data_IF_893643304071
#
_entry.id   IF_893643304071
#
_cell.length_a   1.000
_cell.length_b   1.000
_cell.length_c   1.000
_cell.angle_alpha   90.00
_cell.angle_beta   90.00
_cell.angle_gamma   90.00
#
_symmetry.space_group_name_H-M   'P 1'
#
loop_
_entity.id
_entity.type
_entity.pdbx_description
1 polymer ?
#
# COMPACT_ATOMS: atom_id res chain seq x y z
N UNK A 1 25.40 -47.16 1.36
CA UNK A 1 25.43 -45.20 1.18
C UNK A 1 24.93 -44.63 -0.10
N UNK A 2 23.76 -45.79 -0.95
CA UNK A 2 23.20 -45.25 -2.37
C UNK A 2 22.22 -44.80 -2.69
N UNK A 3 21.17 -45.51 -1.86
CA UNK A 3 19.58 -44.93 -1.62
C UNK A 3 19.45 -43.38 -2.08
N UNK A 4 19.95 -42.81 -1.67
CA UNK A 4 20.07 -41.16 -1.68
C UNK A 4 20.29 -40.27 -2.43
N UNK A 5 20.92 -41.03 -3.91
CA UNK A 5 21.06 -40.31 -4.86
C UNK A 5 20.76 -41.29 -5.87
N UNK A 6 20.03 -42.37 -5.67
CA UNK A 6 18.72 -42.94 -6.88
C UNK A 6 18.13 -42.08 -7.74
N UNK A 7 18.28 -41.98 -8.92
CA UNK A 7 16.94 -41.18 -9.70
C UNK A 7 16.19 -41.31 -9.37
N UNK A 8 15.91 -42.51 -9.06
CA UNK A 8 14.03 -42.63 -8.51
C UNK A 8 13.70 -41.97 -7.08
N UNK A 9 15.09 -42.07 -5.90
CA UNK A 9 14.74 -41.17 -4.71
C UNK A 9 14.88 -39.35 -4.90
N UNK A 10 15.37 -38.88 -5.97
CA UNK A 10 15.44 -37.74 -6.11
C UNK A 10 13.99 -37.25 -6.85
N UNK A 11 13.37 -37.99 -8.11
CA UNK A 11 12.36 -37.97 -8.68
C UNK A 11 10.98 -37.54 -7.26
N UNK A 12 10.74 -38.97 -6.40
CA UNK A 12 10.17 -39.33 -5.35
C UNK A 12 10.12 -37.59 -4.09
N UNK A 13 11.46 -37.67 -4.24
CA UNK A 13 11.94 -36.15 -3.26
C UNK A 13 11.75 -35.19 -3.68
N UNK A 14 11.46 -34.44 -4.65
CA UNK A 14 11.18 -33.36 -5.73
C UNK A 14 9.62 -33.55 -5.74
N UNK A 15 9.37 -34.53 -6.51
CA UNK A 15 7.85 -34.63 -6.60
C UNK A 15 6.77 -34.51 -5.84
N UNK A 16 6.99 -35.02 -4.38
CA UNK A 16 6.07 -35.38 -3.03
C UNK A 16 6.10 -33.84 -2.45
N UNK A 17 7.16 -32.92 -1.99
CA UNK A 17 6.64 -31.44 -1.75
C UNK A 17 5.89 -30.07 -2.52
N UNK A 18 6.33 -30.96 -4.09
CA UNK A 18 5.94 -30.32 -4.79
C UNK A 18 4.11 -30.11 -5.09
N UNK A 19 3.92 -31.71 -5.29
CA UNK A 19 2.23 -31.94 -4.90
C UNK A 19 1.79 -31.67 -3.89
N UNK A 20 2.18 -31.87 -2.72
CA UNK A 20 1.69 -31.24 -1.45
C UNK A 20 1.62 -29.71 -1.55
N UNK A 21 2.88 -29.02 -1.81
CA UNK A 21 2.23 -27.49 -2.30
C UNK A 21 1.26 -27.26 -3.24
N UNK A 22 1.17 -28.20 -4.02
CA UNK A 22 -0.49 -27.51 -5.08
C UNK A 22 -1.56 -28.35 -3.90
N UNK A 23 -1.68 -29.04 -3.12
CA UNK A 23 -2.70 -29.45 -2.24
C UNK A 23 -3.23 -28.94 -1.60
N UNK A 24 -2.19 -27.94 -0.28
CA UNK A 24 -2.06 -26.99 0.37
C UNK A 24 -2.37 -25.92 -0.22
N UNK A 25 -1.97 -25.34 -1.54
CA UNK A 25 -2.59 -24.51 -1.97
C UNK A 25 -4.22 -24.18 -2.60
N UNK A 26 -4.35 -25.68 -3.02
CA UNK A 26 -5.96 -25.17 -3.47
C UNK A 26 -6.65 -25.69 -2.03
N UNK A 27 -6.41 -25.77 -0.94
CA UNK A 27 -6.92 -26.11 -0.03
C UNK A 27 -7.17 -24.41 0.94
N UNK A 28 -6.53 -23.29 0.90
CA UNK A 28 -7.09 -22.49 0.65
C UNK A 28 -7.88 -21.62 -0.45
N UNK A 29 -8.31 -22.08 -1.00
CA UNK A 29 -9.51 -21.76 -1.83
C UNK A 29 -9.77 -20.46 -1.07
N UNK A 30 -9.46 -19.27 -0.93
CA UNK A 30 -9.76 -18.11 -0.77
C UNK A 30 -11.20 -17.67 -1.43
N UNK A 31 -11.77 -17.77 -0.57
CA UNK A 31 -13.29 -17.55 -0.67
C UNK A 31 -13.69 -15.93 -0.25
N UNK A 32 -13.52 -15.09 -1.28
CA UNK A 32 -14.16 -13.63 -0.50
C UNK A 32 -15.40 -13.80 -0.19
N UNK A 33 -15.62 -13.34 0.77
CA UNK A 33 -17.09 -12.75 1.18
C UNK A 33 -18.01 -11.95 0.17
N UNK A 34 -18.38 -12.50 0.39
CA UNK A 34 -19.65 -11.70 -1.10
C UNK A 34 -19.83 -10.25 -0.75
N UNK A 35 -19.06 -8.88 -0.96
CA UNK A 35 -19.39 -7.99 -0.44
C UNK A 35 -20.87 -7.73 -0.86
N UNK A 36 -21.62 -7.63 -0.16
CA UNK A 36 -22.77 -7.48 -0.24
C UNK A 36 -22.76 -5.89 -0.91
N UNK A 37 -23.46 -5.38 -1.97
CA UNK A 37 -23.60 -4.42 -3.04
C UNK A 37 -24.36 -3.23 -2.30
N UNK A 38 -25.28 -3.76 -1.62
CA UNK A 38 -26.28 -2.83 -0.47
C UNK A 38 -25.44 -2.53 0.67
N UNK A 39 -24.21 -2.92 0.83
CA UNK A 39 -23.26 -2.23 2.21
C UNK A 39 -22.16 -0.65 1.05
N UNK A 40 -22.55 -0.69 -0.13
CA UNK A 40 -22.08 0.24 -0.54
C UNK A 40 -22.96 1.39 -1.04
N UNK A 41 -24.20 1.22 -0.97
CA UNK A 41 -25.33 1.81 -0.61
C UNK A 41 -25.23 2.87 0.58
N UNK A 42 -24.90 3.68 0.79
CA UNK A 42 -24.14 4.39 1.72
C UNK A 42 -25.88 4.84 2.14
N UNK A 43 -25.93 4.33 3.33
CA UNK A 43 -27.41 4.64 4.32
C UNK A 43 -27.11 5.75 4.65
N UNK A 44 -27.92 6.72 4.30
CA UNK A 44 -28.02 8.23 4.83
C UNK A 44 -28.56 8.14 6.10
N UNK A 45 -29.41 7.11 6.73
CA UNK A 45 -29.94 7.03 7.87
C UNK A 45 -28.93 6.45 9.61
N UNK A 46 -27.65 6.20 9.05
CA UNK A 46 -26.72 5.37 9.88
C UNK A 46 -25.33 6.00 9.46
N UNK A 47 -24.81 7.14 9.31
CA UNK A 47 -23.75 8.02 9.35
C UNK A 47 -23.42 7.89 10.55
N UNK A 48 -22.16 6.55 11.00
CA UNK A 48 -21.47 6.74 12.09
C UNK A 48 -20.82 8.10 12.17
N UNK A 49 -20.51 8.82 13.45
CA UNK A 49 -19.90 10.27 13.29
C UNK A 49 -18.20 9.77 12.48
N UNK A 50 -18.27 10.42 11.25
CA UNK A 50 -17.32 10.16 10.10
C UNK A 50 -15.99 10.62 10.84
N UNK A 51 -16.23 11.58 11.84
CA UNK A 51 -14.72 11.90 12.83
C UNK A 51 -15.59 11.64 14.37
N UNK A 52 -14.53 10.27 14.68
CA UNK A 52 -14.51 10.72 16.08
C UNK A 52 -13.39 11.80 16.52
N UNK A 53 -13.69 12.82 17.16
CA UNK A 53 -12.73 14.19 17.52
C UNK A 53 -11.81 13.71 18.59
N UNK A 54 -12.09 12.60 19.51
CA UNK A 54 -10.82 12.39 20.30
C UNK A 54 -10.12 11.43 19.43
N UNK A 55 -9.83 10.65 18.36
CA UNK A 55 -8.74 10.50 17.88
C UNK A 55 -7.92 11.32 17.12
N UNK A 56 -8.66 12.79 17.35
CA UNK A 56 -7.55 13.84 16.82
C UNK A 56 -6.96 14.96 18.14
N UNK A 57 -7.58 14.47 19.02
CA UNK A 57 -6.74 14.65 20.03
C UNK A 57 -5.30 14.46 20.41
N UNK A 58 -4.22 15.92 20.09
CA UNK A 58 -3.02 16.06 20.13
C UNK A 58 -2.57 15.43 18.75
N UNK A 59 -3.39 15.26 17.68
CA UNK A 59 -2.99 15.13 16.35
C UNK A 59 -2.64 16.54 15.29
N UNK A 60 -1.78 16.94 14.44
CA UNK A 60 -1.81 17.85 13.87
C UNK A 60 -2.24 17.49 12.61
N UNK A 61 -2.12 18.76 12.11
CA UNK A 61 -3.42 18.80 10.51
C UNK A 61 -1.87 19.36 9.64
N UNK A 62 -1.66 18.82 8.67
CA UNK A 62 -0.69 18.50 7.79
C UNK A 62 -0.97 19.24 6.19
N UNK A 63 -0.50 19.67 5.53
CA UNK A 63 -0.82 19.99 3.97
C UNK A 63 -2.81 19.78 3.86
N UNK A 64 -3.36 20.90 4.64
CA UNK A 64 -4.34 21.24 4.87
C UNK A 64 -4.75 22.33 3.31
N UNK A 65 -5.40 21.57 2.36
CA UNK A 65 -6.02 22.36 1.39
C UNK A 65 -5.62 22.07 -0.26
N UNK A 66 -3.75 21.26 0.52
CA UNK A 66 -2.83 21.02 -0.66
C UNK A 66 -3.02 19.73 -1.45
N UNK A 67 -3.25 18.68 -0.76
CA UNK A 67 -3.46 17.10 -0.84
C UNK A 67 -4.83 17.13 -1.63
N UNK A 68 -5.45 17.71 -2.84
CA UNK A 68 -6.67 16.77 -3.61
C UNK A 68 -6.62 14.74 -3.52
N UNK A 69 -7.97 14.78 -2.32
CA UNK A 69 -8.19 13.50 -2.48
C UNK A 69 -6.97 12.55 -2.54
N UNK A 70 -5.84 12.72 -1.15
CA UNK A 70 -5.09 11.89 -1.47
C UNK A 70 -5.64 10.25 -1.25
N UNK A 71 -4.63 9.36 -1.81
CA UNK A 71 -4.24 7.78 -1.68
C UNK A 71 -3.49 7.30 -1.30
N UNK A 72 -3.20 6.64 0.42
CA UNK A 72 -2.28 6.07 0.41
C UNK A 72 -1.65 7.23 1.62
N UNK A 73 -0.52 6.54 2.14
CA UNK A 73 0.01 7.26 2.96
C UNK A 73 1.31 6.64 3.19
N UNK A 74 3.22 6.54 2.83
CA UNK A 74 4.18 5.92 3.04
C UNK A 74 4.66 7.25 3.70
N UNK A 75 5.97 6.76 4.90
CA UNK A 75 6.59 8.16 5.81
C UNK A 75 8.07 7.56 5.40
N UNK A 76 8.82 8.24 5.03
CA UNK A 76 10.52 7.75 4.70
C UNK A 76 10.77 8.61 6.11
N UNK A 77 11.47 7.71 7.26
CA UNK A 77 12.05 8.35 8.68
C UNK A 77 13.14 8.89 8.37
N UNK A 78 14.35 8.64 7.47
CA UNK A 78 16.07 9.36 7.33
C UNK A 78 15.45 10.86 6.60
N UNK A 79 14.34 11.47 6.21
CA UNK A 79 14.06 12.05 5.84
C UNK A 79 12.79 13.21 6.07
N UNK A 80 12.28 12.29 7.07
CA UNK A 80 10.86 12.94 7.34
C UNK A 80 9.55 13.55 7.11
N UNK A 81 9.66 12.88 5.70
CA UNK A 81 8.98 13.18 4.12
C UNK A 81 8.10 12.27 4.69
N UNK A 82 6.47 12.37 4.39
CA UNK A 82 5.51 12.20 3.71
C UNK A 82 4.74 12.05 2.60
N UNK A 83 4.45 10.94 1.74
CA UNK A 83 4.22 10.97 0.52
C UNK A 83 2.90 10.52 0.14
N UNK A 84 2.61 10.85 -0.53
CA UNK A 84 0.80 10.64 -0.92
C UNK A 84 0.43 10.85 -1.98
N UNK A 85 -0.51 10.00 -2.95
CA UNK A 85 -0.84 10.29 -4.35
C UNK A 85 -2.16 10.77 -4.57
N UNK A 86 -2.15 11.69 -5.19
CA UNK A 86 -3.53 12.65 -5.72
C UNK A 86 -4.20 12.58 -6.46
N UNK A 87 -5.59 12.69 -6.70
CA UNK A 87 -6.70 12.24 -7.71
C UNK A 87 -6.10 13.59 -8.78
N UNK A 88 -5.08 14.78 -8.67
CA UNK A 88 -4.20 15.40 -9.93
C UNK A 88 -3.75 14.77 -10.33
N UNK A 89 -3.26 13.21 -10.10
CA UNK A 89 -1.96 11.99 -10.54
C UNK A 89 -0.68 12.32 -10.10
N UNK A 90 -0.56 13.62 -9.43
CA UNK A 90 0.40 14.00 -8.71
C UNK A 90 0.79 12.74 -7.49
N UNK A 91 2.07 12.25 -6.94
CA UNK A 91 2.94 11.94 -5.61
C UNK A 91 3.32 13.34 -5.24
N UNK A 92 2.58 13.98 -4.17
CA UNK A 92 3.05 15.24 -3.28
C UNK A 92 3.85 14.62 -2.36
N UNK A 93 5.06 15.79 -1.81
CA UNK A 93 5.30 14.89 -0.40
C UNK A 93 5.41 16.37 0.34
N UNK A 94 5.06 15.87 1.44
CA UNK A 94 5.04 16.46 2.89
C UNK A 94 5.95 16.42 4.01
N UNK A 95 6.62 17.68 4.29
CA UNK A 95 7.84 17.93 5.06
C UNK A 95 6.76 17.62 6.88
N UNK A 96 7.24 17.17 7.30
CA UNK A 96 6.84 17.14 8.97
C UNK A 96 7.71 18.12 9.39
N UNK A 97 7.37 19.38 9.88
CA UNK A 97 8.27 19.92 10.51
C UNK A 97 7.90 20.49 12.00
N UNK A 98 8.60 20.97 12.60
CA UNK A 98 8.39 21.02 14.45
C UNK A 98 6.89 21.75 14.88
N UNK A 99 6.76 22.78 13.95
CA UNK A 99 5.12 23.71 13.68
C UNK A 99 4.25 23.10 12.79
N UNK A 100 2.92 23.31 12.49
CA UNK A 100 2.11 23.33 11.51
C UNK A 100 2.04 24.28 10.85
N UNK A 101 2.38 25.16 11.00
CA UNK A 101 1.91 25.97 10.18
C UNK A 101 2.95 26.10 8.87
N UNK A 102 4.10 25.45 9.46
CA UNK A 102 5.01 25.46 8.06
C UNK A 102 5.54 24.34 7.19
N UNK A 103 4.30 23.49 7.41
CA UNK A 103 4.23 21.83 6.08
C UNK A 103 4.48 22.10 4.73
N UNK A 104 5.22 22.16 4.44
CA UNK A 104 5.58 22.38 3.12
C UNK A 104 5.36 21.28 2.06
N UNK A 105 4.05 21.19 1.38
CA UNK A 105 3.63 20.24 0.07
C UNK A 105 4.71 20.66 -0.85
N UNK A 106 4.85 19.62 -1.52
CA UNK A 106 5.67 19.61 -2.92
C UNK A 106 5.28 18.52 -4.15
N UNK A 107 5.18 19.11 -4.84
CA UNK A 107 4.37 18.41 -6.30
C UNK A 107 5.94 17.27 -6.85
N UNK A 108 5.86 16.13 -6.14
CA UNK A 108 6.94 15.38 -6.55
C UNK A 108 6.82 14.34 -8.05
N UNK A 109 6.56 13.54 -8.11
CA UNK A 109 6.62 13.42 -9.49
C UNK A 109 4.91 12.94 -10.07
N UNK A 110 4.33 13.50 -11.44
CA UNK A 110 3.72 13.25 -11.74
C UNK A 110 3.30 11.80 -12.58
N UNK A 111 2.52 11.06 -12.09
CA UNK A 111 2.31 9.81 -12.47
C UNK A 111 1.06 9.34 -14.12
N UNK A 112 0.66 10.45 -14.55
CA UNK A 112 -0.25 10.61 -15.86
C UNK A 112 -1.79 10.30 -15.33
N UNK A 113 -1.97 9.78 -13.78
CA UNK A 113 -3.22 9.25 -13.58
C UNK A 113 -3.14 9.09 -12.04
N UNK A 114 -4.44 8.81 -11.52
CA UNK A 114 -4.85 8.92 -10.05
C UNK A 114 -3.63 7.78 -9.22
N UNK A 115 -2.64 7.58 -8.98
CA UNK A 115 -1.94 6.72 -8.10
C UNK A 115 -3.03 6.15 -6.55
N UNK A 116 -3.02 5.26 -6.63
CA UNK A 116 -3.85 4.51 -5.89
C UNK A 116 -3.14 3.95 -4.38
N UNK A 117 -1.49 3.73 -4.15
CA UNK A 117 -0.91 3.00 -3.86
C UNK A 117 0.24 3.42 -3.66
N UNK A 118 1.11 4.06 -2.67
CA UNK A 118 2.36 4.50 -2.84
C UNK A 118 3.51 3.52 -1.70
N UNK A 119 4.68 3.07 -1.92
CA UNK A 119 5.55 1.91 -0.72
C UNK A 119 6.73 2.38 -0.95
N UNK A 120 8.08 2.09 0.07
CA UNK A 120 9.53 1.98 -0.18
C UNK A 120 9.69 0.85 -1.05
N UNK A 121 10.13 0.98 -2.21
CA UNK A 121 10.64 -0.62 -2.10
C UNK A 121 12.71 -1.04 -1.02
N UNK A 122 12.68 -2.23 -1.48
CA UNK A 122 13.82 -2.74 -0.37
C UNK A 122 15.07 -1.65 -0.68
N UNK A 123 15.31 -1.36 -1.81
CA UNK A 123 16.32 0.01 -2.28
C UNK A 123 15.98 1.43 -2.01
N UNK A 124 15.32 1.87 -0.87
CA UNK A 124 15.10 2.88 -0.77
C UNK A 124 14.71 3.96 -1.79
N UNK A 125 13.43 3.31 -2.56
CA UNK A 125 12.16 3.24 -4.15
C UNK A 125 11.12 4.40 -3.65
N UNK A 126 10.65 5.22 -3.40
CA UNK A 126 9.17 4.90 -3.95
C UNK A 126 8.38 4.72 -4.48
N UNK A 127 7.94 3.06 -4.81
CA UNK A 127 7.53 2.18 -6.11
C UNK A 127 5.46 2.93 -6.19
N UNK A 128 4.97 3.37 -6.42
CA UNK A 128 3.63 3.43 -6.81
C UNK A 128 3.80 2.25 -7.54
N UNK A 129 2.69 1.65 -7.96
CA UNK A 129 2.13 0.24 -8.80
C UNK A 129 2.79 0.54 -9.96
N UNK A 130 3.11 2.10 -10.28
CA UNK A 130 3.75 2.26 -11.87
C UNK A 130 5.42 2.68 -11.89
N UNK A 131 6.07 1.92 -12.31
CA UNK A 131 7.72 1.44 -12.36
C UNK A 131 7.32 3.36 -13.19
N UNK A 132 8.20 4.10 -12.63
CA UNK A 132 8.40 5.65 -12.95
C UNK A 132 9.84 5.29 -13.29
N UNK A 133 9.87 5.99 -14.64
CA UNK A 133 11.25 6.05 -15.61
C UNK A 133 12.60 6.70 -14.50
N UNK A 134 13.79 6.55 -14.10
CA UNK A 134 15.12 6.99 -14.14
C UNK A 134 14.63 8.11 -15.26
N UNK A 135 15.16 9.25 -14.43
CA UNK A 135 15.13 10.46 -15.60
C UNK A 135 16.93 10.55 -15.47
N UNK A 136 17.76 10.54 -16.96
CA UNK A 136 18.83 11.03 -16.81
C UNK A 136 19.09 12.31 -16.98
#
# INVERSE_FOLDING_TARGET
>A
MHLLFSPRFLFFSALIPFLASIALYRIDTFDPARFPAESLVYSTNSIPPLLNDRFLTGAEFIGVGLLNSPEDIAYHRDSGLIYTGCADGWVKRVKVLETANDSAVEDWVNTGGRPLGIDFGLYVRALSHISLPSKS
#
